data_IF_290920362930
#
_entry.id   IF_290920362930
#
_cell.length_a   1.000
_cell.length_b   1.000
_cell.length_c   1.000
_cell.angle_alpha   90.00
_cell.angle_beta   90.00
_cell.angle_gamma   90.00
#
_symmetry.space_group_name_H-M   'P 1'
#
loop_
_entity.id
_entity.type
_entity.pdbx_description
1 polymer ?
#
# COMPACT_ATOMS: atom_id res chain seq x y z
N UNK A 1 -3.37 21.23 -3.01
CA UNK A 1 -3.80 20.82 -2.00
C UNK A 1 -2.94 21.41 -0.23
N UNK A 2 -3.39 21.92 0.46
CA UNK A 2 -3.15 22.43 1.42
C UNK A 2 -3.04 21.40 2.35
N UNK A 3 -2.12 21.88 4.10
CA UNK A 3 -1.66 20.63 4.94
C UNK A 3 -2.99 20.55 5.62
N UNK A 4 -4.01 21.04 5.75
CA UNK A 4 -4.98 21.24 6.26
C UNK A 4 -6.34 19.88 5.35
N UNK A 5 -6.14 20.15 4.62
CA UNK A 5 -7.45 19.38 3.66
C UNK A 5 -6.71 17.97 3.83
N UNK A 6 -5.37 17.44 3.46
CA UNK A 6 -4.73 16.41 3.41
C UNK A 6 -4.75 15.53 4.84
N UNK A 7 -5.09 16.23 5.79
CA UNK A 7 -4.76 15.81 7.24
C UNK A 7 -6.63 15.22 7.05
N UNK A 8 -7.41 16.05 7.06
CA UNK A 8 -8.93 15.34 6.64
C UNK A 8 -9.63 14.35 6.07
N UNK A 9 -8.52 14.49 4.49
CA UNK A 9 -8.55 13.72 4.04
C UNK A 9 -8.03 11.93 4.80
N UNK A 10 -6.97 12.20 4.84
CA UNK A 10 -6.46 10.98 5.86
C UNK A 10 -7.24 10.06 6.74
N UNK A 11 -7.84 11.22 7.73
CA UNK A 11 -8.81 10.64 8.54
C UNK A 11 -9.93 10.44 8.26
N UNK A 12 -10.37 10.45 6.81
CA UNK A 12 -11.58 10.31 6.30
C UNK A 12 -11.03 8.64 5.52
N UNK A 13 -10.03 8.06 5.56
CA UNK A 13 -9.79 6.94 5.11
C UNK A 13 -9.55 6.27 6.05
N UNK A 14 -9.19 6.37 7.27
CA UNK A 14 -8.73 5.62 8.54
C UNK A 14 -10.10 5.40 9.17
N UNK A 15 -11.44 6.33 8.87
CA UNK A 15 -12.28 5.71 9.62
C UNK A 15 -13.18 4.92 8.19
N UNK A 16 -12.73 5.32 7.33
CA UNK A 16 -13.52 4.03 6.01
C UNK A 16 -12.47 2.62 6.33
N UNK A 17 -11.65 2.74 6.72
CA UNK A 17 -10.69 1.59 7.24
C UNK A 17 -11.75 0.88 8.09
N UNK A 18 -12.08 1.39 9.44
CA UNK A 18 -12.34 1.45 10.74
C UNK A 18 -13.87 0.59 9.98
N UNK A 19 -14.56 0.86 9.53
CA UNK A 19 -16.18 0.71 8.49
C UNK A 19 -16.14 -0.51 8.11
N UNK A 20 -14.74 -0.42 7.05
CA UNK A 20 -14.81 -1.93 6.59
C UNK A 20 -14.09 -3.14 7.40
N UNK A 21 -13.24 -2.71 8.50
CA UNK A 21 -12.69 -3.98 9.39
C UNK A 21 -13.83 -4.34 10.32
N UNK A 22 -15.17 -3.53 10.53
CA UNK A 22 -16.12 -3.82 11.22
C UNK A 22 -17.05 -4.98 10.15
N UNK A 23 -17.62 -4.37 9.11
CA UNK A 23 -18.05 -5.41 8.06
C UNK A 23 -17.67 -6.45 7.70
N UNK A 24 -15.67 -6.68 7.63
CA UNK A 24 -15.20 -7.74 7.53
C UNK A 24 -15.15 -8.75 8.84
N UNK A 25 -15.13 -8.33 10.09
CA UNK A 25 -15.63 -9.18 11.22
C UNK A 25 -16.70 -10.11 11.01
N UNK A 26 -17.86 -9.33 10.75
CA UNK A 26 -18.74 -9.85 11.05
C UNK A 26 -19.30 -11.02 9.47
N UNK A 27 -18.48 -10.80 8.10
CA UNK A 27 -17.95 -11.86 7.19
C UNK A 27 -17.70 -13.06 7.65
N UNK A 28 -16.05 -12.59 8.55
CA UNK A 28 -15.58 -13.56 8.85
C UNK A 28 -15.30 -14.15 9.78
N UNK A 29 -16.17 -14.76 10.69
CA UNK A 29 -16.66 -14.54 11.90
C UNK A 29 -15.84 -15.89 12.10
N UNK A 30 -15.07 -16.06 13.17
CA UNK A 30 -14.45 -17.56 13.42
C UNK A 30 -13.28 -17.52 12.60
N UNK A 31 -12.79 -16.90 11.59
CA UNK A 31 -11.33 -17.18 10.35
C UNK A 31 -10.39 -16.41 11.34
N UNK A 32 -10.79 -15.51 12.56
CA UNK A 32 -9.47 -15.07 12.76
C UNK A 32 -9.23 -15.28 14.62
N UNK A 33 -8.17 -15.63 15.04
CA UNK A 33 -7.90 -15.86 16.38
C UNK A 33 -7.65 -14.46 17.33
N UNK A 34 -8.17 -13.27 16.83
CA UNK A 34 -7.61 -11.69 17.37
C UNK A 34 -8.81 -11.24 16.52
N UNK A 35 -9.51 -10.02 17.60
CA UNK A 35 -10.91 -9.70 16.94
C UNK A 35 -9.49 -8.71 16.48
N UNK A 36 -9.98 -8.35 14.85
CA UNK A 36 -9.18 -7.53 14.10
C UNK A 36 -10.06 -6.36 14.28
N UNK A 37 -11.38 -5.98 15.15
CA UNK A 37 -12.10 -4.47 15.15
C UNK A 37 -10.47 -3.87 16.16
N UNK A 38 -9.97 -4.66 16.64
CA UNK A 38 -8.60 -4.07 17.92
C UNK A 38 -7.01 -3.48 17.14
N UNK A 39 -7.33 -4.11 15.74
CA UNK A 39 -5.85 -3.95 15.17
C UNK A 39 -5.86 -2.59 14.91
N UNK A 40 -4.44 -2.15 15.28
CA UNK A 40 -3.80 -1.13 15.24
C UNK A 40 -3.42 -0.51 13.86
N UNK A 41 -4.24 0.54 13.65
CA UNK A 41 -4.64 1.01 12.21
C UNK A 41 -2.92 2.36 12.37
N UNK A 42 -2.45 2.12 11.29
CA UNK A 42 -0.88 3.51 11.16
C UNK A 42 -1.28 4.07 9.59
N UNK A 43 -0.88 4.93 9.66
CA UNK A 43 -0.20 6.04 8.38
C UNK A 43 1.14 6.12 8.18
N UNK A 44 1.88 5.82 7.40
CA UNK A 44 3.36 5.98 7.17
C UNK A 44 3.77 7.22 6.60
N UNK A 45 4.31 7.90 6.68
CA UNK A 45 5.06 9.09 6.18
C UNK A 45 6.88 9.15 5.84
N UNK A 46 6.99 9.71 4.98
CA UNK A 46 8.17 9.95 4.08
C UNK A 46 8.23 8.79 3.19
N UNK A 47 7.37 7.86 3.18
CA UNK A 47 7.71 6.61 1.39
C UNK A 47 7.64 7.67 0.57
N UNK A 48 8.27 7.27 -0.74
CA UNK A 48 7.83 7.22 -2.32
C UNK A 48 6.44 7.89 -2.50
N UNK A 49 6.52 8.72 -3.68
CA UNK A 49 5.01 8.97 -3.94
C UNK A 49 4.97 8.74 -5.21
N UNK A 50 4.48 8.55 -6.33
CA UNK A 50 3.82 8.88 -7.66
C UNK A 50 3.42 10.09 -7.65
N UNK A 51 3.73 10.47 -9.36
CA UNK A 51 3.84 11.99 -9.55
C UNK A 51 2.75 11.95 -11.01
N UNK A 52 2.37 10.80 -10.98
CA UNK A 52 1.31 10.69 -12.41
C UNK A 52 0.07 9.87 -11.76
N UNK A 53 -1.17 10.02 -12.19
CA UNK A 53 -2.24 8.91 -11.42
C UNK A 53 -2.50 7.52 -12.05
N UNK A 54 -1.59 7.16 -13.07
CA UNK A 54 -1.58 5.46 -13.35
C UNK A 54 -0.73 4.56 -12.85
N UNK A 55 0.56 4.78 -11.97
CA UNK A 55 1.38 4.01 -11.36
C UNK A 55 0.70 3.61 -9.90
N UNK A 56 -0.47 3.90 -9.61
CA UNK A 56 -0.62 3.62 -7.95
C UNK A 56 -0.60 2.10 -7.71
N UNK A 57 -1.00 1.19 -9.06
CA UNK A 57 -1.00 -0.28 -8.73
C UNK A 57 0.83 -0.53 -8.55
N UNK A 58 1.28 0.14 -9.89
CA UNK A 58 2.99 -0.22 -9.12
C UNK A 58 3.47 0.03 -8.05
N UNK A 59 3.26 1.21 -7.62
CA UNK A 59 3.79 1.50 -6.32
C UNK A 59 3.24 0.75 -5.22
N UNK A 60 2.20 0.27 -5.06
CA UNK A 60 1.47 -0.43 -4.39
C UNK A 60 2.40 -1.89 -4.31
N UNK A 61 2.57 -3.10 -5.50
CA UNK A 61 3.57 -3.83 -5.64
C UNK A 61 5.05 -3.62 -5.31
N UNK A 62 5.64 -2.48 -5.13
CA UNK A 62 6.96 -2.48 -4.94
C UNK A 62 7.01 -2.03 -3.50
N UNK A 63 5.68 -1.56 -3.08
CA UNK A 63 5.84 -1.22 -1.37
C UNK A 63 5.71 -3.07 -1.00
N UNK A 64 4.95 -3.56 -1.50
CA UNK A 64 4.66 -5.27 -0.93
C UNK A 64 5.82 -5.69 -1.22
N UNK A 65 6.81 -5.74 -2.26
CA UNK A 65 7.73 -6.29 -2.40
C UNK A 65 9.14 -5.68 -1.67
N UNK A 66 8.95 -4.75 -1.33
CA UNK A 66 10.30 -4.33 -0.32
C UNK A 66 10.03 -4.59 1.39
N UNK A 67 8.28 -4.35 1.45
CA UNK A 67 8.24 -4.72 2.73
C UNK A 67 7.88 -6.11 3.48
N UNK A 68 7.55 -6.43 2.44
CA UNK A 68 7.55 -8.01 2.70
C UNK A 68 8.61 -9.59 2.04
N UNK A 69 8.41 -8.83 0.95
CA UNK A 69 9.61 -9.68 0.70
C UNK A 69 11.67 -9.42 0.99
N UNK A 70 11.79 -8.13 0.67
CA UNK A 70 13.08 -7.43 1.61
C UNK A 70 12.78 -7.20 3.09
N UNK A 71 11.80 -7.50 3.72
CA UNK A 71 11.51 -7.00 5.27
C UNK A 71 12.27 -5.60 5.61
N UNK A 72 12.60 -4.39 4.22
CA UNK A 72 12.89 -3.44 4.31
C UNK A 72 12.20 -2.33 4.36
N UNK A 73 12.12 -2.01 5.53
CA UNK A 73 11.65 -0.29 6.05
C UNK A 73 12.23 1.05 6.09
N UNK A 74 13.44 0.84 5.49
CA UNK A 74 14.32 1.50 5.19
C UNK A 74 13.45 2.51 3.76
N UNK A 75 13.83 3.97 3.44
CA UNK A 75 12.72 4.61 1.88
C UNK A 75 13.95 5.51 1.41
N UNK A 76 15.22 5.67 2.26
CA UNK A 76 16.26 6.95 2.23
C UNK A 76 16.64 6.68 0.17
N UNK A 77 16.51 5.15 -0.28
CA UNK A 77 16.64 4.71 -1.78
C UNK A 77 15.85 4.82 -2.27
N UNK A 78 14.67 5.22 -2.06
CA UNK A 78 14.03 4.93 -3.34
C UNK A 78 13.35 6.03 -3.80
N UNK A 79 13.94 7.27 -3.72
CA UNK A 79 14.09 8.82 -4.39
C UNK A 79 13.71 8.26 -5.73
N UNK A 80 14.35 7.36 -6.34
CA UNK A 80 14.34 7.38 -8.36
C UNK A 80 13.33 6.88 -8.72
N UNK A 81 12.21 5.99 -8.12
CA UNK A 81 11.38 5.16 -8.41
C UNK A 81 10.17 5.55 -9.35
N UNK A 82 9.90 6.42 -9.75
CA UNK A 82 9.42 7.53 -10.63
C UNK A 82 9.47 7.09 -11.88
N UNK A 83 11.16 7.18 -12.11
CA UNK A 83 11.85 7.21 -13.54
C UNK A 83 12.02 5.48 -13.89
N UNK A 84 12.02 4.66 -13.00
CA UNK A 84 12.38 3.33 -12.86
C UNK A 84 11.13 3.16 -13.79
N UNK A 85 9.91 2.99 -13.75
CA UNK A 85 8.21 2.74 -13.54
C UNK A 85 8.21 2.32 -14.82
N UNK A 86 8.61 2.70 -15.81
CA UNK A 86 8.29 1.99 -17.29
C UNK A 86 9.49 0.59 -17.53
N UNK A 87 10.46 0.59 -16.50
CA UNK A 87 10.93 -0.83 -16.44
C UNK A 87 10.77 -1.38 -15.33
N UNK A 88 9.79 -1.23 -14.34
CA UNK A 88 9.81 -1.64 -13.40
C UNK A 88 8.13 -2.46 -14.34
N UNK A 89 7.20 -1.68 -14.73
CA UNK A 89 5.83 -2.39 -15.63
C UNK A 89 6.52 -3.25 -16.35
N UNK A 90 7.48 -3.33 -17.40
CA UNK A 90 7.98 -4.30 -18.21
C UNK A 90 8.34 -5.69 -17.44
N UNK A 91 9.11 -5.70 -16.42
CA UNK A 91 9.70 -6.47 -15.32
C UNK A 91 8.70 -7.29 -14.75
N UNK A 92 7.18 -6.52 -14.34
CA UNK A 92 6.18 -6.89 -13.87
C UNK A 92 5.37 -8.16 -14.75
N UNK A 93 5.20 -7.38 -15.86
CA UNK A 93 4.24 -7.94 -16.95
C UNK A 93 5.29 -9.41 -17.41
N UNK A 94 6.73 -9.01 -17.37
CA UNK A 94 7.30 -10.50 -17.98
C UNK A 94 6.85 -11.55 -17.00
N UNK A 95 7.19 -11.31 -15.50
CA UNK A 95 6.97 -11.97 -14.65
C UNK A 95 5.52 -12.74 -14.57
N UNK A 96 5.01 -12.28 -14.91
CA UNK A 96 2.92 -12.51 -14.95
C UNK A 96 2.93 -13.09 -15.92
N UNK A 97 3.64 -13.08 -17.05
CA UNK A 97 3.26 -13.56 -18.89
C UNK A 97 4.25 -14.82 -18.71
N UNK A 98 5.23 -14.83 -18.11
CA UNK A 98 6.90 -15.39 -18.64
C UNK A 98 7.42 -16.70 -17.56
N UNK A 99 6.79 -16.11 -16.02
CA UNK A 99 7.46 -16.98 -15.38
C UNK A 99 5.74 -17.29 -14.37
N UNK A 100 5.96 -18.28 -14.25
CA UNK A 100 5.14 -18.85 -13.46
C UNK A 100 5.92 -18.84 -11.64
N UNK A 101 4.53 -17.99 -11.32
CA UNK A 101 5.33 -17.70 -10.06
C UNK A 101 5.11 -18.80 -8.96
#
# INVERSE_FOLDING_TARGET
MNSSSFKKFTELILALCIFQLRALYSDSKGAFDSDIRKWKLSTIKGIPKQENSFDCGMYVCKYMERIILEGNTDWTDSTSWQQDMPKYRAEFAYEILCRTL
#
